data_IF_465672034150
#
_entry.id   IF_465672034150
#
_cell.length_a   1.000
_cell.length_b   1.000
_cell.length_c   1.000
_cell.angle_alpha   90.00
_cell.angle_beta   90.00
_cell.angle_gamma   90.00
#
_symmetry.space_group_name_H-M   'P 1'
#
loop_
_entity.id
_entity.type
_entity.pdbx_description
1 polymer ?
#
# COMPACT_ATOMS: atom_id res chain seq x y z
N UNK A 1 12.23 -15.67 13.15
CA UNK A 1 10.82 -16.54 12.61
C UNK A 1 10.25 -15.75 12.25
N UNK A 2 9.85 -15.50 10.89
CA UNK A 2 8.81 -15.00 10.30
C UNK A 2 7.42 -15.74 10.08
N UNK A 3 6.24 -15.41 10.58
CA UNK A 3 5.05 -16.53 10.23
C UNK A 3 4.40 -15.34 9.74
N UNK A 4 3.23 -15.98 8.51
CA UNK A 4 2.26 -15.81 8.17
C UNK A 4 0.89 -16.85 8.50
N UNK A 5 -0.04 -16.16 9.50
CA UNK A 5 -0.68 -17.24 10.19
C UNK A 5 0.29 -18.04 10.20
N UNK A 6 0.03 -19.56 10.43
CA UNK A 6 0.40 -20.48 10.97
C UNK A 6 1.14 -21.03 9.79
N UNK A 7 2.03 -20.38 8.59
CA UNK A 7 2.66 -20.73 7.75
C UNK A 7 4.07 -20.47 8.35
N UNK A 8 5.39 -20.52 8.24
CA UNK A 8 6.56 -20.61 8.54
C UNK A 8 7.50 -19.83 6.69
N UNK A 9 7.35 -18.81 6.66
CA UNK A 9 7.75 -17.72 5.45
C UNK A 9 9.29 -18.42 5.27
N UNK A 10 10.27 -18.45 5.70
CA UNK A 10 11.71 -19.03 5.86
C UNK A 10 11.70 -20.59 4.99
N UNK A 11 10.86 -21.50 5.48
CA UNK A 11 10.79 -22.70 5.19
C UNK A 11 10.16 -22.67 3.49
N UNK A 12 9.49 -21.90 2.89
CA UNK A 12 8.68 -21.61 1.82
C UNK A 12 9.97 -21.61 0.53
N UNK A 13 9.59 -22.17 -0.63
CA UNK A 13 10.31 -21.72 -1.82
C UNK A 13 9.60 -20.10 -2.48
N UNK A 14 10.54 -19.80 -3.28
CA UNK A 14 10.33 -18.43 -3.59
C UNK A 14 9.06 -17.69 -4.16
N UNK A 15 8.95 -19.10 -5.05
CA UNK A 15 7.57 -19.11 -5.80
C UNK A 15 6.26 -18.99 -5.01
N UNK A 16 6.53 -19.62 -4.31
CA UNK A 16 5.45 -19.99 -2.72
C UNK A 16 4.98 -18.61 -1.97
N UNK A 17 6.07 -18.18 -1.84
CA UNK A 17 6.41 -16.68 -0.71
C UNK A 17 5.80 -15.52 -2.10
N UNK A 18 5.90 -15.42 -3.21
CA UNK A 18 5.34 -14.62 -3.89
C UNK A 18 4.36 -14.49 -4.85
N UNK A 19 3.64 -15.74 -4.66
CA UNK A 19 1.75 -15.84 -4.70
C UNK A 19 1.27 -15.32 -3.48
N UNK A 20 1.80 -14.99 -2.17
CA UNK A 20 0.88 -14.82 -1.02
C UNK A 20 1.56 -13.55 -0.37
N UNK A 21 2.66 -13.13 -1.08
CA UNK A 21 3.03 -11.38 -0.37
C UNK A 21 3.50 -10.44 -2.12
N UNK A 22 3.04 -9.70 -1.56
CA UNK A 22 3.08 -7.96 -2.37
C UNK A 22 3.87 -7.33 -1.65
N UNK A 23 4.66 -6.57 -2.59
CA UNK A 23 5.99 -5.72 -1.98
C UNK A 23 5.99 -4.52 -2.50
N UNK A 24 5.25 -3.26 -2.41
CA UNK A 24 5.44 -1.74 -2.94
C UNK A 24 6.75 -1.20 -2.47
N UNK A 25 7.92 -1.27 -2.82
CA UNK A 25 9.10 -0.55 -2.27
C UNK A 25 8.61 1.12 -2.61
N UNK A 26 9.54 2.19 -1.47
CA UNK A 26 9.56 3.36 -1.67
C UNK A 26 10.18 3.57 -3.36
N UNK A 27 10.93 2.99 -4.30
CA UNK A 27 11.32 2.95 -4.99
C UNK A 27 11.13 2.19 -6.03
N UNK A 28 10.46 2.00 -7.16
CA UNK A 28 10.11 1.18 -7.88
C UNK A 28 11.24 0.02 -8.81
N UNK A 29 12.41 0.61 -8.41
CA UNK A 29 13.85 -0.29 -8.89
C UNK A 29 13.62 -0.56 -10.38
N UNK A 30 12.14 -0.09 -11.54
CA UNK A 30 12.56 -0.15 -12.86
C UNK A 30 12.93 0.79 -13.53
N UNK A 31 14.76 0.48 -14.11
CA UNK A 31 15.27 1.37 -14.90
C UNK A 31 15.35 0.69 -16.48
N UNK A 32 14.75 -0.15 -16.70
CA UNK A 32 14.59 -0.71 -18.38
C UNK A 32 13.05 -0.03 -18.97
N UNK A 33 12.98 0.23 -20.08
CA UNK A 33 12.19 0.84 -20.91
C UNK A 33 11.06 -0.70 -21.28
N UNK A 34 10.11 -0.48 -20.52
CA UNK A 34 8.82 -0.95 -20.67
C UNK A 34 7.16 -0.20 -20.65
N UNK A 35 6.56 -0.61 -21.27
CA UNK A 35 5.01 0.12 -20.91
C UNK A 35 4.48 -0.20 -20.02
N UNK A 36 3.40 0.61 -19.31
CA UNK A 36 2.43 0.56 -18.32
C UNK A 36 1.93 -1.05 -18.10
N UNK A 37 1.66 -1.49 -19.36
CA UNK A 37 1.06 -2.60 -19.77
C UNK A 37 1.91 -3.87 -19.27
N UNK A 38 2.95 -3.77 -19.48
CA UNK A 38 4.11 -5.10 -19.70
C UNK A 38 4.18 -4.58 -18.32
N UNK A 39 4.50 -3.77 -17.30
CA UNK A 39 4.81 -3.92 -15.78
C UNK A 39 4.14 -4.22 -15.02
N UNK A 40 2.46 -3.91 -15.84
CA UNK A 40 0.97 -4.90 -15.15
C UNK A 40 1.50 -6.25 -14.84
N UNK A 41 1.58 -6.73 -16.19
CA UNK A 41 1.91 -8.00 -16.44
C UNK A 41 3.09 -8.66 -16.13
N UNK A 42 3.69 -7.98 -15.52
CA UNK A 42 4.77 -8.96 -14.68
C UNK A 42 4.26 -9.30 -13.21
N UNK A 43 2.94 -8.77 -13.12
CA UNK A 43 2.32 -9.46 -11.70
C UNK A 43 1.69 -11.14 -11.56
N UNK A 44 1.83 -11.33 -13.13
CA UNK A 44 1.10 -12.63 -13.26
C UNK A 44 2.47 -14.15 -13.24
N UNK A 45 3.92 -13.20 -13.01
CA UNK A 45 4.95 -14.16 -13.14
C UNK A 45 4.69 -15.33 -12.18
N UNK A 46 4.46 -14.85 -10.47
CA UNK A 46 4.44 -16.02 -9.66
C UNK A 46 3.49 -17.66 -10.71
N UNK A 47 2.34 -17.21 -10.81
CA UNK A 47 1.28 -18.28 -11.74
C UNK A 47 1.84 -18.40 -13.11
N UNK A 48 2.67 -17.92 -14.00
CA UNK A 48 3.34 -18.79 -15.44
C UNK A 48 4.62 -20.01 -14.78
N UNK A 49 4.27 -20.74 -15.83
CA UNK A 49 5.45 -21.72 -16.03
C UNK A 49 6.36 -21.10 -16.32
N UNK A 50 7.37 -22.03 -16.34
CA UNK A 50 8.85 -21.71 -17.60
C UNK A 50 8.14 -21.69 -18.97
N UNK A 51 8.84 -20.61 -19.63
CA UNK A 51 8.06 -20.55 -20.90
C UNK A 51 7.04 -20.28 -21.39
N UNK A 52 6.00 -20.28 -20.45
CA UNK A 52 4.35 -19.66 -20.62
C UNK A 52 4.83 -18.20 -21.11
N UNK A 53 3.95 -17.45 -22.37
CA UNK A 53 3.77 -16.08 -22.34
C UNK A 53 2.39 -15.34 -22.03
N UNK A 54 2.17 -14.32 -21.65
CA UNK A 54 1.16 -13.60 -21.00
C UNK A 54 -0.45 -14.23 -22.12
N UNK A 55 -1.48 -15.02 -21.67
CA UNK A 55 -2.52 -14.82 -22.86
C UNK A 55 -3.57 -13.02 -23.10
N UNK A 56 -4.37 -13.32 -23.99
CA UNK A 56 -5.70 -12.61 -24.04
C UNK A 56 -6.44 -12.33 -22.81
N UNK A 57 -6.75 -12.97 -21.54
CA UNK A 57 -7.30 -13.11 -20.74
C UNK A 57 -6.18 -12.10 -19.59
N UNK A 58 -4.96 -12.40 -19.70
CA UNK A 58 -4.05 -11.83 -18.93
C UNK A 58 -3.87 -10.22 -19.24
N UNK A 59 -3.73 -10.16 -20.26
CA UNK A 59 -3.74 -8.41 -20.67
C UNK A 59 -4.98 -7.80 -20.41
N UNK A 60 -6.64 -8.47 -20.72
CA UNK A 60 -7.36 -8.06 -20.42
C UNK A 60 -7.42 -7.25 -18.73
N UNK A 61 -7.41 -8.43 -18.16
CA UNK A 61 -7.15 -8.02 -16.80
C UNK A 61 -6.08 -7.05 -16.03
N UNK A 62 -4.97 -6.98 -16.79
CA UNK A 62 -3.77 -5.76 -16.73
C UNK A 62 -4.39 -4.84 -17.13
N UNK A 63 -5.08 -4.74 -18.51
CA UNK A 63 -6.07 -3.25 -18.60
C UNK A 63 -6.93 -3.02 -17.84
N UNK A 64 -7.56 -3.64 -16.95
CA UNK A 64 -8.99 -3.61 -15.94
C UNK A 64 -8.15 -2.97 -14.70
N UNK A 65 -6.99 -3.63 -14.44
CA UNK A 65 -5.79 -3.47 -13.47
C UNK A 65 -5.54 -1.76 -13.28
N UNK A 66 -4.75 -1.52 -14.58
CA UNK A 66 -4.65 -0.10 -14.90
C UNK A 66 -5.35 0.85 -14.72
N UNK A 67 -6.95 0.89 -15.51
CA UNK A 67 -7.96 1.68 -15.22
C UNK A 67 -8.67 1.59 -14.02
N UNK A 68 -8.33 0.61 -13.10
CA UNK A 68 -9.29 1.09 -11.71
C UNK A 68 -8.19 1.59 -10.52
N UNK A 69 -6.76 2.23 -11.33
CA UNK A 69 -5.96 2.91 -10.58
C UNK A 69 -5.94 4.43 -10.90
N UNK A 70 -6.70 4.59 -12.07
CA UNK A 70 -7.19 5.88 -12.93
C UNK A 70 -6.10 6.22 -13.77
N UNK A 71 -5.11 4.92 -14.47
CA UNK A 71 -3.91 5.35 -15.58
C UNK A 71 -4.55 4.41 -16.91
N UNK A 72 -6.29 4.77 -17.23
CA UNK A 72 -6.66 4.59 -18.19
C UNK A 72 -5.91 5.54 -19.54
N UNK A 73 -5.90 5.05 -20.73
CA UNK A 73 -5.19 5.09 -21.51
C UNK A 73 -3.97 5.21 -21.77
N UNK A 74 -2.98 4.99 -20.71
CA UNK A 74 -1.72 5.34 -20.21
C UNK A 74 -1.01 3.40 -21.09
N UNK A 75 -1.71 2.63 -21.33
CA UNK A 75 -1.37 1.19 -21.16
C UNK A 75 -0.34 1.02 -21.78
N UNK A 76 0.28 1.40 -23.19
CA UNK A 76 1.69 1.63 -23.80
C UNK A 76 2.57 2.26 -23.69
N UNK A 77 2.14 3.39 -22.55
CA UNK A 77 3.06 4.34 -22.40
C UNK A 77 4.47 3.77 -22.01
N UNK A 78 5.55 4.66 -22.27
CA UNK A 78 6.57 4.16 -21.08
C UNK A 78 6.60 4.23 -19.90
N UNK A 79 7.11 3.41 -19.05
CA UNK A 79 6.95 3.78 -17.48
C UNK A 79 7.88 4.53 -17.14
N UNK A 80 9.11 4.37 -17.65
CA UNK A 80 9.80 5.63 -17.07
C UNK A 80 9.80 7.01 -17.21
N UNK A 81 8.74 7.68 -18.10
CA UNK A 81 8.19 8.83 -18.52
C UNK A 81 6.88 9.04 -17.67
N UNK A 82 6.43 8.04 -16.69
CA UNK A 82 5.42 8.43 -16.18
C UNK A 82 5.85 9.48 -14.78
N UNK A 83 4.99 10.54 -14.31
CA UNK A 83 5.78 10.99 -13.11
C UNK A 83 5.27 10.10 -11.96
N UNK A 84 5.75 10.49 -10.49
CA UNK A 84 6.66 9.16 -9.23
C UNK A 84 4.65 8.82 -8.84
N UNK A 85 3.74 10.06 -8.77
CA UNK A 85 2.78 9.28 -8.92
C UNK A 85 2.26 8.13 -9.64
N UNK A 86 2.28 8.25 -10.77
CA UNK A 86 1.73 7.56 -11.71
C UNK A 86 2.25 6.21 -11.43
N UNK A 87 3.95 6.29 -11.52
CA UNK A 87 4.73 5.27 -11.59
C UNK A 87 3.94 4.18 -10.20
N UNK A 88 3.76 4.66 -9.34
CA UNK A 88 3.25 4.34 -7.64
C UNK A 88 2.07 3.75 -8.20
N UNK A 89 0.89 4.36 -8.91
CA UNK A 89 -0.40 4.03 -9.31
C UNK A 89 0.06 2.50 -10.19
N UNK A 90 0.73 2.32 -11.31
CA UNK A 90 1.10 1.36 -12.09
C UNK A 90 1.73 0.46 -10.95
N UNK A 91 2.40 1.06 -10.22
CA UNK A 91 2.83 -0.68 -9.06
C UNK A 91 1.94 -0.89 -8.23
N UNK A 92 0.97 -0.09 -7.71
CA UNK A 92 -0.29 -0.65 -7.36
C UNK A 92 -1.05 -1.65 -8.23
N UNK A 93 -1.65 -1.49 -9.43
CA UNK A 93 -1.89 -2.17 -10.52
C UNK A 93 -1.70 -3.20 -10.60
N UNK A 94 -0.17 -3.66 -10.83
CA UNK A 94 0.79 -4.59 -10.72
C UNK A 94 0.50 -5.75 -9.49
N UNK A 95 -0.06 -5.05 -8.76
CA UNK A 95 -0.23 -5.43 -7.11
C UNK A 95 -1.36 -6.20 -7.30
N UNK A 96 -2.26 -5.36 -7.49
CA UNK A 96 -3.57 -6.02 -8.11
C UNK A 96 -3.69 -7.40 -8.84
N UNK A 97 -3.00 -7.27 -9.31
CA UNK A 97 -3.03 -8.35 -10.62
C UNK A 97 -2.45 -9.92 -9.27
N UNK A 98 -1.12 -9.13 -8.47
CA UNK A 98 -0.59 -10.87 -7.99
C UNK A 98 -1.83 -11.20 -7.22
N UNK A 99 -2.70 -10.44 -6.65
CA UNK A 99 -4.02 -10.99 -5.29
C UNK A 99 -3.29 -11.47 -4.26
N UNK A 100 -2.08 -10.98 -3.73
CA UNK A 100 -1.94 -11.80 -2.61
C UNK A 100 -2.76 -11.43 -1.35
N UNK A 101 -2.42 -11.95 -0.03
CA UNK A 101 -3.25 -11.93 0.81
C UNK A 101 -2.31 -10.96 2.03
N UNK A 102 -1.41 -10.73 1.76
CA UNK A 102 -0.66 -9.92 2.13
C UNK A 102 0.47 -8.96 1.44
N UNK A 103 -0.43 -7.36 1.53
CA UNK A 103 0.84 -6.58 0.90
C UNK A 103 1.49 -5.69 1.68
N UNK A 104 3.03 -5.82 1.60
CA UNK A 104 3.70 -5.11 1.99
C UNK A 104 4.25 -3.62 1.28
N UNK A 105 4.43 -2.41 2.07
CA UNK A 105 4.39 -1.45 1.66
C UNK A 105 5.68 -0.51 2.46
N UNK A 106 6.32 0.01 1.74
CA UNK A 106 7.56 0.55 2.32
C UNK A 106 7.12 2.31 1.74
N UNK A 107 6.96 3.27 2.91
CA UNK A 107 6.47 4.57 2.20
C UNK A 107 6.27 5.27 1.11
N UNK A 108 4.84 4.44 0.84
CA UNK A 108 4.25 4.15 -0.53
C UNK A 108 3.98 5.82 -1.12
N UNK A 109 3.91 6.68 -0.06
CA UNK A 109 3.50 7.93 -0.16
C UNK A 109 4.23 8.74 -0.47
N UNK A 110 5.66 8.81 0.14
CA UNK A 110 6.60 9.69 0.16
C UNK A 110 7.04 10.46 -1.33
N UNK A 111 6.64 10.44 -2.42
CA UNK A 111 7.24 10.74 -3.45
C UNK A 111 5.66 11.53 -4.03
N UNK A 112 4.78 11.63 -3.41
CA UNK A 112 3.66 11.77 -3.91
C UNK A 112 3.06 13.06 -3.35
N UNK A 113 2.21 14.06 -4.08
CA UNK A 113 1.55 15.40 -3.78
C UNK A 113 0.22 15.16 -2.63
N UNK A 114 -0.18 15.53 -2.02
CA UNK A 114 -1.38 15.47 -1.48
C UNK A 114 -2.39 15.18 -1.86
N UNK A 115 -3.04 15.01 -3.20
CA UNK A 115 -4.35 14.19 -3.31
C UNK A 115 -3.93 12.68 -4.06
N UNK A 116 -2.44 13.10 -4.82
CA UNK A 116 -2.41 11.00 -5.14
C UNK A 116 -1.89 10.57 -3.89
N UNK A 117 -1.53 11.00 -2.83
CA UNK A 117 -1.30 10.31 -1.52
C UNK A 117 -2.54 9.74 -0.55
N UNK A 118 -3.52 10.88 -0.86
CA UNK A 118 -5.10 10.24 -0.60
C UNK A 118 -5.60 9.40 -1.57
N UNK A 119 -5.24 9.37 -2.57
CA UNK A 119 -5.76 8.57 -4.02
C UNK A 119 -5.64 7.42 -3.70
N UNK A 120 -4.18 7.29 -3.59
CA UNK A 120 -3.19 5.58 -3.46
C UNK A 120 -3.39 4.70 -2.17
N UNK A 121 -4.21 6.11 -0.83
CA UNK A 121 -4.49 5.11 0.08
C UNK A 121 -6.50 4.45 0.05
N UNK A 122 -6.67 5.20 -0.59
CA UNK A 122 -8.14 4.80 -0.91
C UNK A 122 -8.56 3.30 -1.77
N UNK A 123 -7.16 3.93 -3.05
CA UNK A 123 -6.91 2.37 -3.96
C UNK A 123 -6.41 1.21 -2.59
N UNK A 124 -5.62 1.46 -2.03
CA UNK A 124 -5.28 0.60 -0.67
C UNK A 124 -6.22 0.31 -0.06
N UNK A 125 -6.99 1.13 0.49
CA UNK A 125 -7.90 0.31 1.55
C UNK A 125 -9.20 -0.29 0.61
N UNK A 126 -9.52 -0.09 -0.67
CA UNK A 126 -10.38 -0.92 -1.37
C UNK A 126 -9.92 -1.55 -1.72
N UNK A 127 -8.62 -2.67 -1.35
CA UNK A 127 -8.09 -3.94 -2.28
C UNK A 127 -8.70 -4.69 -0.68
N UNK A 128 -8.16 -3.92 0.59
CA UNK A 128 -7.94 -4.87 1.89
C UNK A 128 -9.50 -5.31 1.92
N UNK A 129 -9.56 -6.74 2.29
CA UNK A 129 -10.97 -7.49 2.69
C UNK A 129 -10.71 -8.76 3.61
N UNK A 130 -11.41 -9.57 4.13
CA UNK A 130 -11.21 -10.17 5.52
C UNK A 130 -9.96 -11.59 5.03
N UNK A 131 -9.48 -11.52 3.79
CA UNK A 131 -8.25 -12.63 3.24
C UNK A 131 -7.51 -11.29 3.42
N UNK A 132 -7.42 -10.63 3.15
CA UNK A 132 -6.29 -9.62 2.66
C UNK A 132 -5.78 -8.54 3.47
N UNK A 133 -4.89 -8.86 4.08
CA UNK A 133 -4.23 -7.32 4.51
C UNK A 133 -2.92 -6.35 4.28
N UNK A 134 -3.02 -5.40 4.67
CA UNK A 134 -1.52 -4.67 3.80
C UNK A 134 -0.93 -4.11 5.48
N UNK A 135 0.53 -4.25 5.37
CA UNK A 135 1.56 -3.24 6.61
C UNK A 135 2.30 -2.50 5.92
N UNK A 136 2.10 -1.36 6.56
CA UNK A 136 2.85 -0.42 5.88
C UNK A 136 3.93 0.68 6.53
N UNK A 137 4.63 1.23 6.12
CA UNK A 137 5.42 1.96 6.70
C UNK A 137 5.03 3.35 6.16
N UNK A 138 4.73 3.83 6.72
CA UNK A 138 4.24 5.47 6.92
C UNK A 138 4.77 6.76 7.49
N UNK A 139 5.34 7.90 7.58
CA UNK A 139 5.48 9.00 7.56
C UNK A 139 4.78 9.96 8.73
N UNK A 140 3.46 9.93 7.99
CA UNK A 140 2.08 10.45 8.46
C UNK A 140 1.50 10.09 9.62
N UNK A 141 1.47 10.52 10.75
CA UNK A 141 0.75 9.77 11.50
C UNK A 141 -1.34 10.69 11.15
N UNK A 142 -1.13 11.10 10.59
CA UNK A 142 -2.75 11.82 9.88
C UNK A 142 -3.63 10.74 9.04
N UNK A 143 -2.59 10.08 7.93
CA UNK A 143 -2.65 9.01 7.15
C UNK A 143 -3.04 8.10 7.80
N UNK A 144 -2.14 7.62 8.79
CA UNK A 144 -2.30 6.62 9.65
C UNK A 144 -3.25 6.30 10.31
N UNK A 145 -4.06 7.75 10.90
CA UNK A 145 -5.14 7.50 11.62
C UNK A 145 -6.50 7.81 10.72
N UNK A 146 -6.29 8.32 9.63
CA UNK A 146 -7.41 8.23 8.48
C UNK A 146 -7.58 7.00 7.69
N UNK A 147 -6.45 5.91 7.63
CA UNK A 147 -6.80 5.38 6.54
C UNK A 147 -6.72 3.48 7.01
N UNK A 148 -5.66 3.56 8.31
CA UNK A 148 -5.07 2.09 8.99
C UNK A 148 -6.47 2.15 10.01
N UNK A 149 -6.46 0.16 10.44
CA UNK A 149 -7.39 -0.14 11.38
C UNK A 149 -6.60 -0.20 12.41
N UNK A 150 -5.45 -0.07 12.05
CA UNK A 150 -4.24 -0.60 13.47
C UNK A 150 -2.96 0.32 13.38
N UNK A 151 -2.17 0.73 14.35
CA UNK A 151 -1.00 1.92 14.11
C UNK A 151 -0.31 1.47 14.93
N UNK A 152 0.88 0.76 14.68
CA UNK A 152 2.07 0.00 15.30
C UNK A 152 2.96 1.40 15.76
N UNK A 153 3.48 1.98 16.57
CA UNK A 153 4.69 2.95 16.99
C UNK A 153 6.25 2.47 17.28
N UNK A 154 6.95 2.94 16.24
CA UNK A 154 8.18 2.41 16.74
C UNK A 154 9.19 3.71 17.13
N UNK A 155 9.70 3.08 18.06
CA UNK A 155 11.16 3.93 18.50
C UNK A 155 12.20 3.18 19.11
N UNK A 156 13.82 3.69 18.01
CA UNK A 156 14.77 3.18 18.17
C UNK A 156 14.65 1.76 18.20
N UNK A 157 14.50 1.09 16.57
CA UNK A 157 13.94 -0.67 16.15
C UNK A 157 13.07 -1.02 17.38
N UNK A 158 12.22 -0.35 18.05
CA UNK A 158 11.38 -1.57 19.11
C UNK A 158 9.72 -1.13 18.73
N UNK A 159 8.43 -1.86 18.78
CA UNK A 159 7.62 -1.56 19.10
C UNK A 159 7.49 -0.90 20.48
N UNK A 160 6.97 0.54 20.50
CA UNK A 160 6.47 1.16 21.59
C UNK A 160 5.49 0.49 22.21
N UNK A 161 4.16 1.20 21.37
CA UNK A 161 3.09 1.10 21.47
C UNK A 161 2.25 0.28 20.20
N UNK A 162 0.90 0.42 20.58
CA UNK A 162 0.18 -0.41 19.60
C UNK A 162 -1.66 0.16 20.21
N UNK A 163 -1.74 1.16 18.49
CA UNK A 163 -3.26 1.74 18.90
C UNK A 163 -4.70 0.70 17.55
N UNK A 164 -5.27 0.58 18.29
CA UNK A 164 -6.78 0.34 17.48
C UNK A 164 -7.65 1.61 17.59
N UNK A 165 -7.26 1.64 15.85
CA UNK A 165 -7.51 3.52 15.65
C UNK A 165 -9.25 3.26 15.89
N UNK A 166 -9.94 2.35 16.13
CA UNK A 166 -11.72 1.84 15.97
C UNK A 166 -11.64 2.11 17.23
N UNK A 167 -11.22 1.85 18.40
CA UNK A 167 -11.49 1.37 19.53
C UNK A 167 -11.58 2.42 20.73
N UNK A 168 -9.77 2.74 20.43
CA UNK A 168 -8.95 3.73 21.07
C UNK A 168 -9.77 5.24 21.18
N UNK A 169 -9.91 5.52 22.24
CA UNK A 169 -10.54 7.11 22.74
C UNK A 169 -9.07 7.92 21.84
N UNK A 170 -9.56 9.58 21.71
CA UNK A 170 -8.96 10.82 21.46
C UNK A 170 -7.45 10.37 22.64
N UNK A 171 -8.05 10.24 23.88
CA UNK A 171 -7.02 10.91 25.18
C UNK A 171 -6.11 9.47 24.89
N UNK A 172 -6.47 8.71 24.86
CA UNK A 172 -5.31 7.12 24.20
C UNK A 172 -4.65 7.57 23.38
N UNK A 173 -5.16 7.93 22.14
CA UNK A 173 -4.65 8.29 20.69
C UNK A 173 -3.16 9.19 21.32
N UNK A 174 -3.63 10.16 21.89
CA UNK A 174 -2.59 11.61 22.14
C UNK A 174 -1.73 11.14 23.06
N UNK A 175 -1.95 9.96 24.27
CA UNK A 175 -1.13 9.92 24.93
C UNK A 175 -0.09 8.57 24.42
N UNK A 176 -0.31 7.70 23.35
CA UNK A 176 0.18 6.70 22.71
C UNK A 176 1.37 7.68 21.77
N UNK A 177 0.67 8.20 20.85
CA UNK A 177 1.56 9.01 19.94
C UNK A 177 2.69 10.43 20.84
N UNK A 178 2.60 10.67 21.60
CA UNK A 178 3.27 11.45 22.68
C UNK A 178 4.55 10.30 22.89
N UNK A 179 4.66 9.40 22.87
CA UNK A 179 5.42 8.37 22.80
C UNK A 179 6.75 8.80 22.04
N UNK A 180 6.36 9.06 20.43
CA UNK A 180 7.33 9.22 19.62
C UNK A 180 7.28 10.59 19.27
N UNK A 181 6.16 11.33 19.31
CA UNK A 181 6.19 12.59 18.40
C UNK A 181 5.79 13.69 19.68
N UNK A 182 6.79 14.95 20.07
CA UNK A 182 7.14 16.04 20.64
C UNK A 182 5.79 16.95 20.16
N UNK A 183 5.38 17.27 21.02
CA UNK A 183 4.66 18.48 20.34
C UNK A 183 3.32 18.22 19.64
N UNK A 184 2.39 16.78 19.81
CA UNK A 184 1.18 16.88 18.80
C UNK A 184 0.19 16.54 19.54
N UNK A 185 -1.02 17.09 18.98
CA UNK A 185 -2.40 16.99 19.20
C UNK A 185 -3.03 16.61 18.38
N UNK A 186 -3.70 15.23 18.43
CA UNK A 186 -4.86 14.62 17.80
C UNK A 186 -6.36 15.06 18.46
N UNK A 187 -7.18 15.58 17.71
CA UNK A 187 -8.47 16.01 17.80
C UNK A 187 -9.58 15.71 16.39
N UNK A 188 -10.60 15.83 16.90
CA UNK A 188 -11.52 15.17 15.61
C UNK A 188 -12.49 16.63 15.25
N UNK A 189 -12.34 16.37 14.03
CA UNK A 189 -13.77 17.40 13.17
C UNK A 189 -14.42 17.15 12.14
N UNK A 190 -15.24 17.43 12.02
CA UNK A 190 -16.93 16.73 11.62
C UNK A 190 -16.97 17.56 10.05
N UNK A 191 -16.73 17.12 8.77
CA UNK A 191 -16.86 17.30 7.57
C UNK A 191 -18.14 17.57 6.96
N UNK A 192 -18.56 18.26 6.25
CA UNK A 192 -19.89 19.15 5.93
C UNK A 192 -20.95 18.14 5.31
N UNK A 193 -20.41 16.87 5.31
CA UNK A 193 -21.18 15.78 5.35
C UNK A 193 -21.99 14.82 6.64
N UNK A 194 -21.11 15.38 7.05
CA UNK A 194 -21.12 14.73 8.83
C UNK A 194 -20.10 13.64 8.96
N UNK A 195 -18.98 13.04 8.92
CA UNK A 195 -18.35 12.44 8.73
C UNK A 195 -17.01 12.66 10.04
N UNK A 196 -16.55 12.23 10.10
CA UNK A 196 -15.58 12.17 11.95
C UNK A 196 -14.79 12.01 10.83
N UNK A 197 -13.28 13.08 11.06
CA UNK A 197 -11.96 13.11 10.76
C UNK A 197 -11.08 13.63 11.98
N UNK A 198 -9.98 12.66 12.04
CA UNK A 198 -9.14 12.95 13.07
C UNK A 198 -7.86 13.65 12.28
N UNK A 199 -7.70 14.73 13.20
CA UNK A 199 -6.54 15.81 12.45
C UNK A 199 -5.87 15.83 13.39
N UNK A 200 -4.30 15.90 13.28
CA UNK A 200 -2.96 16.23 13.70
C UNK A 200 -2.82 17.67 14.10
N UNK A 201 -2.70 17.70 14.78
CA UNK A 201 -1.84 19.28 15.33
C UNK A 201 -0.45 19.35 15.73
N UNK A 202 0.66 20.39 15.29
CA UNK A 202 1.56 20.93 15.64
C UNK A 202 1.48 21.73 16.71
N UNK A 203 1.68 21.33 18.13
CA UNK A 203 1.63 22.59 18.96
C UNK A 203 3.04 23.37 19.21
#
# INVERSE_FOLDING_TARGET
KCMLGELQLESMSFRKRAGMISYIPQRTGISISMTVREVCLLGFNPQLHMLESYNSNMRHRADKAIDSVGLAGLYDTDFLTLSEGQKQLCILARTLIEDSALLLLDEPDSALDFSNRHMLMKHIRNIISDNKCALMCIHSPELALEYCDRILLMKDGKIVSDIDVHAASLSEINEKMSLIYDNINVTECTDTKGNVHRIVLAL
#
